data_IF_696961694694
#
_entry.id   IF_696961694694
#
_cell.length_a   1.000
_cell.length_b   1.000
_cell.length_c   1.000
_cell.angle_alpha   90.00
_cell.angle_beta   90.00
_cell.angle_gamma   90.00
#
_symmetry.space_group_name_H-M   'P 1'
#
loop_
_entity.id
_entity.type
_entity.pdbx_description
1 polymer ?
#
# COMPACT_ATOMS: atom_id res chain seq x y z
N UNK A 1 -10.00 18.13 -34.36
CA UNK A 1 -9.55 17.01 -34.73
C UNK A 1 -10.18 15.97 -34.41
N UNK A 2 -10.53 14.95 -35.36
CA UNK A 2 -11.00 13.62 -34.97
C UNK A 2 -10.07 12.62 -34.65
N UNK A 3 -10.18 12.37 -33.07
CA UNK A 3 -9.17 11.22 -32.99
C UNK A 3 -9.34 9.74 -33.38
N UNK A 4 -8.59 9.57 -34.62
CA UNK A 4 -8.79 8.82 -34.97
C UNK A 4 -8.90 7.34 -34.73
N UNK A 5 -9.80 6.83 -35.18
CA UNK A 5 -10.21 5.34 -34.73
C UNK A 5 -9.20 4.16 -33.87
N UNK A 6 -7.73 4.85 -34.15
CA UNK A 6 -6.70 4.13 -33.81
C UNK A 6 -6.18 4.26 -32.58
N UNK A 7 -6.39 5.62 -32.00
CA UNK A 7 -6.17 5.65 -30.41
C UNK A 7 -7.57 5.71 -29.82
N UNK A 8 -9.13 5.67 -30.12
CA UNK A 8 -9.54 5.03 -29.28
C UNK A 8 -9.74 4.73 -28.35
N UNK A 9 -9.12 3.00 -28.74
CA UNK A 9 -9.13 2.03 -27.42
C UNK A 9 -7.62 2.33 -26.46
N UNK A 10 -6.81 3.03 -26.85
CA UNK A 10 -5.65 3.62 -25.69
C UNK A 10 -6.88 4.91 -24.81
N UNK A 11 -7.12 5.45 -25.34
CA UNK A 11 -8.01 6.63 -24.62
C UNK A 11 -8.73 5.64 -23.60
N UNK A 12 -9.58 4.63 -24.00
CA UNK A 12 -10.43 3.93 -23.21
C UNK A 12 -9.67 3.54 -22.33
N UNK A 13 -8.74 2.69 -22.50
CA UNK A 13 -7.82 2.23 -21.69
C UNK A 13 -7.22 2.83 -20.30
N UNK A 14 -6.74 3.83 -20.86
CA UNK A 14 -6.33 5.13 -19.61
C UNK A 14 -7.52 5.49 -18.64
N UNK A 15 -8.85 5.94 -19.47
CA UNK A 15 -9.80 5.90 -18.63
C UNK A 15 -10.16 5.15 -18.18
N UNK A 16 -10.40 3.56 -18.29
CA UNK A 16 -10.51 2.53 -17.69
C UNK A 16 -9.30 2.81 -16.21
N UNK A 17 -8.06 2.86 -16.46
CA UNK A 17 -6.98 2.23 -16.11
C UNK A 17 -7.49 3.33 -14.12
N UNK A 18 -7.35 4.73 -14.79
CA UNK A 18 -7.61 5.88 -13.64
C UNK A 18 -9.37 5.40 -12.91
N UNK A 19 -10.42 4.79 -13.79
CA UNK A 19 -11.53 4.18 -12.95
C UNK A 19 -11.15 3.53 -11.85
N UNK A 20 -10.62 2.29 -12.36
CA UNK A 20 -9.81 1.03 -11.89
C UNK A 20 -9.29 1.65 -10.23
N UNK A 21 -7.91 2.31 -10.51
CA UNK A 21 -7.10 3.01 -9.55
C UNK A 21 -7.92 3.95 -8.61
N UNK A 22 -8.55 4.77 -9.20
CA UNK A 22 -8.72 5.94 -8.59
C UNK A 22 -10.26 5.14 -7.89
N UNK A 23 -11.20 4.39 -8.08
CA UNK A 23 -12.25 3.66 -8.21
C UNK A 23 -12.29 2.89 -6.72
N UNK A 24 -10.99 1.78 -7.22
CA UNK A 24 -10.25 0.81 -5.85
C UNK A 24 -10.04 1.16 -4.90
N UNK A 25 -9.04 2.61 -5.16
CA UNK A 25 -8.74 3.09 -3.74
C UNK A 25 -9.66 3.77 -3.01
N UNK A 26 -10.91 4.89 -3.43
CA UNK A 26 -12.10 5.13 -2.82
C UNK A 26 -12.97 3.63 -2.04
N UNK A 27 -13.13 2.91 -3.18
CA UNK A 27 -13.76 1.64 -2.24
C UNK A 27 -12.90 1.64 -1.14
N UNK A 28 -11.98 1.33 -1.29
CA UNK A 28 -11.11 0.18 0.23
C UNK A 28 -11.28 1.18 0.85
N UNK A 29 -10.95 2.54 0.79
CA UNK A 29 -11.18 3.36 1.87
C UNK A 29 -12.71 3.44 2.71
N UNK A 30 -13.58 3.60 1.70
CA UNK A 30 -15.04 4.17 2.25
C UNK A 30 -15.21 2.24 2.48
N UNK A 31 -14.89 1.16 2.37
CA UNK A 31 -15.77 -0.14 2.82
C UNK A 31 -15.16 -0.65 3.94
N UNK A 32 -13.47 0.09 4.29
CA UNK A 32 -12.71 -0.75 5.69
C UNK A 32 -13.37 0.52 6.35
N UNK A 33 -14.77 1.00 6.25
CA UNK A 33 -15.21 1.70 7.83
C UNK A 33 -16.26 1.52 8.13
N UNK A 34 -17.26 0.32 7.04
CA UNK A 34 -18.19 -0.43 7.22
C UNK A 34 -17.87 -2.02 7.27
N UNK A 35 -16.78 -2.27 6.68
CA UNK A 35 -16.68 -4.34 7.04
C UNK A 35 -15.47 -4.41 7.52
N UNK A 36 -15.45 -5.42 7.65
CA UNK A 36 -14.07 -5.59 8.60
C UNK A 36 -13.28 -6.04 7.38
N UNK A 37 -12.37 -5.27 7.64
CA UNK A 37 -11.05 -5.15 6.66
C UNK A 37 -9.43 -5.30 7.32
N UNK A 38 -8.15 -5.87 6.81
CA UNK A 38 -7.43 -6.12 7.26
C UNK A 38 -6.46 -5.01 7.76
N UNK A 39 -6.96 -3.90 7.34
CA UNK A 39 -6.71 -2.42 7.55
C UNK A 39 -7.39 -2.12 9.00
N UNK A 40 -8.35 -2.38 8.98
CA UNK A 40 -9.44 -1.57 10.46
C UNK A 40 -8.93 -2.94 11.68
N UNK A 41 -9.09 -3.91 11.16
CA UNK A 41 -8.87 -5.54 11.98
C UNK A 41 -7.12 -5.09 12.92
N UNK A 42 -6.42 -4.66 11.96
CA UNK A 42 -4.33 -4.46 12.39
C UNK A 42 -4.55 -2.71 13.12
N UNK A 43 -5.57 -1.94 13.02
CA UNK A 43 -6.17 -1.04 13.79
C UNK A 43 -6.34 -1.58 15.03
N UNK A 44 -6.98 -2.06 15.30
CA UNK A 44 -7.45 -2.45 16.93
C UNK A 44 -6.49 -2.86 17.82
N UNK A 45 -5.57 -3.86 16.75
CA UNK A 45 -4.60 -4.53 16.90
C UNK A 45 -3.18 -3.22 17.32
N UNK A 46 -2.87 -2.18 16.76
CA UNK A 46 -2.25 -1.17 16.99
C UNK A 46 -2.71 -0.20 18.28
N UNK A 47 -4.02 -0.39 18.28
CA UNK A 47 -3.86 0.64 19.72
C UNK A 47 -4.52 -0.39 21.02
N UNK A 48 -4.41 -2.43 20.92
CA UNK A 48 -3.58 -2.48 22.10
C UNK A 48 -2.33 -2.85 22.21
N UNK A 49 -1.40 -2.38 20.88
CA UNK A 49 -0.07 -2.41 21.28
C UNK A 49 0.34 -1.06 22.28
N UNK A 50 -0.41 0.14 21.74
CA UNK A 50 0.04 1.54 22.18
C UNK A 50 0.10 1.03 23.60
N UNK A 51 -1.69 0.35 23.97
CA UNK A 51 -1.76 0.43 25.35
C UNK A 51 -0.81 -0.19 25.99
N UNK A 52 -0.49 -1.82 25.89
CA UNK A 52 0.60 -2.22 26.40
C UNK A 52 1.81 -1.60 26.23
N UNK A 53 1.75 -0.83 25.15
CA UNK A 53 3.56 -0.15 25.35
C UNK A 53 3.32 0.75 26.35
N UNK A 54 2.35 1.25 26.97
CA UNK A 54 2.33 2.28 28.05
C UNK A 54 2.54 1.38 29.23
N UNK A 55 2.09 0.18 29.71
CA UNK A 55 2.40 -0.28 30.68
C UNK A 55 4.06 -1.23 30.70
N UNK A 56 4.98 -0.89 29.76
CA UNK A 56 6.06 -1.18 29.52
C UNK A 56 7.53 0.26 29.97
N UNK A 57 8.02 -0.45 30.80
CA UNK A 57 9.56 0.48 31.19
C UNK A 57 10.71 0.46 30.50
N UNK A 58 11.01 -0.93 29.26
CA UNK A 58 11.55 -0.76 28.15
C UNK A 58 10.54 -0.90 26.67
N UNK A 59 11.38 0.18 26.46
CA UNK A 59 10.37 0.49 24.76
C UNK A 59 11.45 0.45 23.66
N UNK A 60 12.58 -0.50 23.70
CA UNK A 60 13.42 -0.36 22.89
C UNK A 60 12.67 -1.79 21.52
N UNK A 61 12.13 -2.40 22.13
CA UNK A 61 11.49 -3.48 21.38
C UNK A 61 10.18 -2.57 20.35
N UNK A 62 9.60 -2.11 20.70
CA UNK A 62 8.62 -1.16 20.23
C UNK A 62 9.17 0.18 19.14
N UNK A 63 10.80 1.02 19.67
CA UNK A 63 10.78 1.91 18.99
C UNK A 63 11.57 1.27 17.46
N UNK A 64 12.14 0.24 17.76
CA UNK A 64 12.62 -0.86 16.90
C UNK A 64 11.49 -1.74 15.92
N UNK A 65 10.27 -1.26 16.06
CA UNK A 65 9.56 -2.74 15.14
C UNK A 65 8.93 -1.03 14.37
N UNK A 66 8.76 0.35 15.05
CA UNK A 66 8.67 1.48 13.79
C UNK A 66 9.54 1.68 13.36
N UNK A 67 10.90 1.88 13.68
CA UNK A 67 12.18 1.82 13.09
C UNK A 67 12.17 0.90 11.97
N UNK A 68 11.81 -0.50 11.71
CA UNK A 68 11.85 -1.15 10.85
C UNK A 68 10.68 -1.17 9.81
N UNK A 69 9.52 -0.62 10.31
CA UNK A 69 8.39 -0.16 9.13
C UNK A 69 8.96 0.57 7.96
N UNK A 70 9.32 1.87 8.91
CA UNK A 70 10.30 2.98 8.58
C UNK A 70 11.00 2.54 7.19
N UNK A 71 12.42 1.59 7.61
CA UNK A 71 12.90 0.94 6.53
C UNK A 71 12.65 0.50 5.68
N UNK A 72 11.41 -0.15 5.75
CA UNK A 72 10.63 -0.71 4.74
C UNK A 72 10.26 0.05 3.60
N UNK A 73 9.43 1.39 4.21
CA UNK A 73 8.88 2.38 3.30
C UNK A 73 10.05 3.37 2.61
N UNK A 74 11.50 3.03 3.36
CA UNK A 74 12.96 3.47 2.28
C UNK A 74 12.95 3.17 1.17
N UNK A 75 12.84 1.52 1.61
CA UNK A 75 13.66 0.36 0.76
C UNK A 75 12.34 0.66 -0.63
N UNK A 76 12.03 0.47 -0.40
CA UNK A 76 10.45 0.78 -1.77
C UNK A 76 10.88 2.09 -2.28
N UNK A 77 10.63 2.98 -1.43
CA UNK A 77 11.18 4.72 -2.22
C UNK A 77 12.19 4.88 -2.96
N UNK A 78 13.34 4.31 -2.40
CA UNK A 78 14.91 3.99 -3.15
C UNK A 78 14.77 2.94 -4.69
N UNK A 79 13.64 2.00 -4.66
CA UNK A 79 13.84 0.89 -5.62
C UNK A 79 13.11 2.31 -6.52
N UNK A 80 11.75 2.53 -6.14
CA UNK A 80 11.21 3.60 -7.20
C UNK A 80 11.86 4.95 -7.71
N UNK A 81 12.98 5.11 -7.61
CA UNK A 81 14.19 6.07 -7.97
C UNK A 81 14.67 5.29 -9.13
N UNK A 82 15.26 4.52 -9.38
CA UNK A 82 15.92 3.07 -9.64
C UNK A 82 14.68 2.97 -10.98
N UNK A 83 13.58 2.29 -10.93
CA UNK A 83 12.62 2.56 -11.67
C UNK A 83 12.53 4.00 -12.59
N UNK A 84 12.62 5.12 -11.84
CA UNK A 84 12.30 6.30 -12.56
C UNK A 84 13.59 6.72 -13.77
N UNK A 85 14.71 6.08 -13.19
CA UNK A 85 16.06 6.60 -13.78
C UNK A 85 16.25 5.25 -14.79
N UNK A 86 15.48 4.31 -14.60
CA UNK A 86 15.40 3.18 -15.80
C UNK A 86 14.56 3.97 -16.66
N UNK A 87 13.32 4.08 -16.37
CA UNK A 87 12.05 4.80 -17.17
C UNK A 87 12.57 6.16 -18.31
N UNK A 88 13.71 6.63 -17.65
CA UNK A 88 13.98 8.21 -18.06
C UNK A 88 15.28 7.69 -19.06
N UNK A 89 15.77 6.69 -19.23
CA UNK A 89 16.86 6.05 -19.66
C UNK A 89 16.19 5.63 -20.88
N UNK A 90 15.53 4.95 -20.73
CA UNK A 90 14.00 4.37 -21.71
C UNK A 90 13.61 5.39 -22.99
N UNK A 91 13.18 6.33 -22.39
CA UNK A 91 12.73 7.67 -22.91
C UNK A 91 13.78 8.31 -23.41
N UNK A 92 14.71 8.28 -23.01
CA UNK A 92 16.39 8.74 -24.31
C UNK A 92 16.61 7.75 -25.60
N UNK A 93 16.08 6.46 -24.77
CA UNK A 93 16.63 5.36 -26.10
C UNK A 93 15.16 4.93 -26.59
N UNK A 94 14.41 5.59 -26.91
CA UNK A 94 12.77 4.99 -27.00
C UNK A 94 12.54 4.22 -28.46
N UNK A 95 13.50 4.66 -29.45
CA UNK A 95 13.77 4.11 -30.40
C UNK A 95 14.30 2.40 -30.75
N UNK A 96 15.39 2.33 -29.78
CA UNK A 96 15.87 1.09 -29.91
C UNK A 96 15.05 -0.01 -28.72
N UNK A 97 14.22 0.77 -27.92
CA UNK A 97 13.39 -0.19 -27.12
C UNK A 97 12.13 -0.64 -27.84
N UNK A 98 11.54 -0.04 -28.34
CA UNK A 98 10.75 0.12 -29.61
C UNK A 98 10.51 -1.30 -30.81
N UNK A 99 12.26 -1.16 -30.99
CA UNK A 99 12.50 -2.30 -31.97
C UNK A 99 12.76 -3.24 -31.65
N UNK A 100 12.98 -3.42 -29.89
CA UNK A 100 13.17 -4.89 -29.52
C UNK A 100 11.65 -5.51 -29.12
N UNK A 101 10.75 -4.34 -28.93
CA UNK A 101 9.25 -5.15 -28.87
C UNK A 101 8.79 -5.89 -29.84
N UNK A 102 8.72 -4.80 -30.95
CA UNK A 102 8.22 -5.05 -32.41
C UNK A 102 8.59 -6.55 -32.60
N UNK A 103 9.59 -7.26 -31.91
CA UNK A 103 9.74 -8.83 -32.69
C UNK A 103 9.07 -9.56 -31.81
N UNK A 104 8.02 -9.58 -30.29
CA UNK A 104 7.64 -10.25 -29.67
C UNK A 104 5.72 -10.42 -30.00
N UNK A 105 5.47 -11.36 -30.01
CA UNK A 105 4.07 -11.39 -30.51
C UNK A 105 3.27 -11.15 -29.82
N UNK A 106 1.83 -10.50 -30.29
CA UNK A 106 0.34 -10.37 -29.85
C UNK A 106 1.07 -8.35 -29.71
N UNK A 107 2.13 -7.92 -29.86
CA UNK A 107 2.79 -6.20 -30.14
C UNK A 107 1.88 -5.61 -30.99
N UNK A 108 1.06 -5.21 -30.57
CA UNK A 108 0.78 -3.86 -31.67
C UNK A 108 1.87 -2.26 -31.89
N UNK A 109 1.63 -2.55 -33.26
CA UNK A 109 2.88 -1.36 -33.67
C UNK A 109 2.20 -0.13 -33.20
N UNK A 110 3.08 0.47 -32.61
CA UNK A 110 3.19 2.02 -31.66
C UNK A 110 3.89 3.03 -32.63
N UNK A 111 3.06 4.00 -32.33
CA UNK A 111 3.97 5.21 -32.53
C UNK A 111 5.15 6.00 -31.74
N UNK A 112 6.18 6.16 -32.18
CA UNK A 112 7.31 6.78 -31.23
C UNK A 112 6.03 7.58 -30.38
N UNK A 113 5.87 8.28 -30.51
CA UNK A 113 4.88 9.81 -29.64
C UNK A 113 4.06 8.48 -28.59
N UNK A 114 3.21 7.66 -29.21
CA UNK A 114 2.46 6.92 -28.13
C UNK A 114 3.24 6.18 -27.46
N UNK A 115 4.53 5.43 -27.63
CA UNK A 115 4.88 5.03 -26.71
C UNK A 115 5.82 5.81 -25.69
N UNK A 116 6.15 6.75 -26.05
CA UNK A 116 6.78 8.08 -25.05
C UNK A 116 5.62 8.35 -23.81
N UNK A 117 4.20 8.45 -24.70
CA UNK A 117 3.15 8.61 -23.60
C UNK A 117 2.69 7.36 -22.56
N UNK A 118 3.16 6.60 -22.97
CA UNK A 118 3.19 5.23 -22.67
C UNK A 118 3.80 4.95 -21.01
N UNK A 119 5.50 5.13 -21.45
CA UNK A 119 6.17 5.26 -20.70
C UNK A 119 6.20 6.47 -19.37
N UNK A 120 5.52 8.21 -19.95
CA UNK A 120 5.13 9.10 -19.13
C UNK A 120 4.23 8.90 -18.19
N UNK A 121 2.88 7.67 -18.69
CA UNK A 121 2.30 7.59 -17.77
C UNK A 121 2.72 6.27 -16.60
N UNK A 122 3.62 5.06 -16.69
CA UNK A 122 4.36 4.40 -16.07
C UNK A 122 5.18 5.81 -14.79
N UNK A 123 5.97 6.75 -15.59
CA UNK A 123 6.38 7.54 -15.13
C UNK A 123 5.98 8.52 -14.02
N UNK A 124 4.65 9.06 -14.17
CA UNK A 124 3.07 9.69 -13.37
C UNK A 124 3.19 8.81 -12.41
N UNK A 125 3.39 7.29 -12.55
CA UNK A 125 2.57 6.22 -11.43
C UNK A 125 3.48 6.36 -10.24
N UNK A 126 4.92 6.16 -11.24
CA UNK A 126 6.03 5.83 -9.98
C UNK A 126 6.07 7.48 -9.52
N UNK A 127 6.44 8.27 -9.75
CA UNK A 127 6.20 9.65 -9.00
C UNK A 127 5.60 9.89 -7.77
N UNK A 128 4.18 9.37 -8.44
CA UNK A 128 3.12 9.26 -7.25
C UNK A 128 3.23 8.23 -5.93
N UNK A 129 3.88 6.77 -6.52
CA UNK A 129 4.77 5.86 -5.33
C UNK A 129 6.06 6.41 -4.10
N UNK A 130 6.59 7.08 -5.18
CA UNK A 130 7.37 7.62 -4.60
C UNK A 130 7.40 9.00 -3.33
N UNK A 131 6.40 9.94 -3.69
CA UNK A 131 5.77 10.44 -2.85
C UNK A 131 4.89 10.34 -1.54
N UNK A 132 4.57 8.92 -1.87
CA UNK A 132 3.60 8.26 -1.13
C UNK A 132 5.07 7.32 -0.25
N UNK A 133 5.55 6.83 -0.56
CA UNK A 133 6.34 6.34 0.45
C UNK A 133 6.93 7.32 0.86
N UNK A 134 7.56 8.42 0.40
CA UNK A 134 8.02 9.47 1.49
C UNK A 134 7.33 9.74 2.70
N UNK A 135 5.80 10.61 2.49
CA UNK A 135 4.92 10.56 2.97
C UNK A 135 4.98 9.72 4.53
N UNK A 136 4.76 8.23 3.97
CA UNK A 136 5.05 7.38 4.93
C UNK A 136 5.77 7.25 6.11
N UNK A 137 7.27 7.01 5.23
CA UNK A 137 8.30 7.55 6.37
C UNK A 137 8.56 8.49 7.24
N UNK A 138 7.95 9.60 6.41
CA UNK A 138 7.68 10.95 7.42
C UNK A 138 6.71 10.82 9.06
N UNK A 139 5.27 9.99 8.28
CA UNK A 139 4.46 9.34 9.21
C UNK A 139 5.24 8.77 10.46
N UNK A 140 6.02 7.35 9.99
CA UNK A 140 6.05 6.61 10.96
C UNK A 140 7.87 7.88 11.96
N UNK A 141 8.35 8.68 11.46
CA UNK A 141 9.06 9.30 12.22
C UNK A 141 8.39 10.51 13.21
N UNK A 142 7.01 10.31 12.60
CA UNK A 142 6.11 11.07 13.48
C UNK A 142 5.71 9.77 14.36
N UNK A 143 5.64 8.89 14.84
CA UNK A 143 5.08 7.70 15.57
C UNK A 143 5.94 7.30 15.93
N UNK A 144 7.01 7.55 15.76
CA UNK A 144 8.43 7.23 16.52
C UNK A 144 9.07 8.02 18.01
N UNK A 145 8.76 9.52 17.16
CA UNK A 145 8.56 10.45 17.93
C UNK A 145 7.44 10.86 19.59
N UNK A 146 6.25 10.44 18.80
CA UNK A 146 5.40 9.92 19.90
C UNK A 146 5.40 9.00 20.69
N UNK A 147 6.34 7.92 20.37
CA UNK A 147 6.59 6.77 20.57
C UNK A 147 7.70 6.87 21.95
N UNK A 148 9.11 7.91 21.69
CA UNK A 148 9.41 8.70 22.56
C UNK A 148 9.45 9.51 23.69
N UNK A 149 8.05 9.97 23.24
CA UNK A 149 7.53 11.42 24.26
C UNK A 149 6.16 10.38 25.15
N UNK A 150 6.37 9.32 25.16
CA UNK A 150 4.82 8.33 25.99
C UNK A 150 5.19 8.60 27.62
N UNK A 151 4.23 8.77 27.91
CA UNK A 151 4.22 8.70 29.36
C UNK A 151 4.67 8.12 30.24
N UNK A 152 5.47 8.05 31.38
CA UNK A 152 6.06 6.54 32.08
C UNK A 152 5.37 6.19 33.04
N UNK A 153 5.11 5.11 33.13
CA UNK A 153 4.34 3.93 33.95
C UNK A 153 3.61 4.90 35.80
N UNK A 154 4.67 5.29 36.29
CA UNK A 154 4.04 6.16 37.23
C UNK A 154 4.14 7.76 37.43
N UNK A 155 4.17 8.25 36.28
CA UNK A 155 3.86 10.01 36.06
C UNK A 155 2.92 10.10 36.96
N UNK A 156 2.44 10.87 37.76
CA UNK A 156 2.24 11.84 38.57
C UNK A 156 0.79 12.18 37.99
N UNK A 157 1.46 13.27 37.37
CA UNK A 157 0.67 14.54 36.32
C UNK A 157 -0.06 13.69 35.18
N UNK A 158 -0.07 12.50 34.74
CA UNK A 158 -0.83 11.63 33.52
C UNK A 158 -2.13 10.81 34.26
N UNK A 159 -3.57 11.63 34.17
CA UNK A 159 -4.47 10.85 34.20
C UNK A 159 -4.92 9.79 33.24
N UNK A 160 -5.28 7.98 33.65
CA UNK A 160 -5.53 6.74 32.67
C UNK A 160 -6.30 7.66 31.59
N UNK A 161 -7.40 8.80 31.44
CA UNK A 161 -7.97 8.90 30.70
C UNK A 161 -7.08 9.63 29.26
N UNK A 162 -6.00 10.11 30.09
CA UNK A 162 -4.45 10.96 29.08
C UNK A 162 -3.98 9.66 28.48
N UNK A 163 -3.55 8.82 29.43
CA UNK A 163 -2.77 7.45 28.46
C UNK A 163 -3.75 6.99 27.46
N UNK A 164 -4.97 7.12 27.42
CA UNK A 164 -6.05 5.92 26.70
C UNK A 164 -5.57 6.87 25.60
N UNK A 165 -6.14 8.46 25.86
CA UNK A 165 -6.23 9.10 24.20
C UNK A 165 -4.72 9.24 23.74
N UNK A 166 -3.58 9.10 24.44
CA UNK A 166 -2.44 9.17 23.77
C UNK A 166 -1.85 7.48 23.10
N UNK A 167 -3.07 6.38 23.87
CA UNK A 167 -2.37 5.44 22.94
C UNK A 167 -3.38 5.25 21.81
N UNK A 168 -4.54 5.83 21.53
CA UNK A 168 -5.54 6.31 20.64
C UNK A 168 -5.06 7.00 19.65
N UNK A 169 -4.29 8.24 19.92
CA UNK A 169 -3.75 8.96 18.89
C UNK A 169 -2.65 8.46 18.37
N UNK A 170 -1.58 7.86 18.66
CA UNK A 170 -0.18 7.06 18.17
C UNK A 170 -0.63 5.95 17.79
N UNK A 171 -1.75 5.57 18.04
CA UNK A 171 -2.42 4.23 17.39
C UNK A 171 -2.59 4.34 15.70
N UNK A 172 -3.68 5.67 15.84
CA UNK A 172 -3.64 6.73 14.51
C UNK A 172 -2.86 6.98 13.76
N UNK A 173 -1.81 7.72 14.00
CA UNK A 173 -0.82 8.09 12.94
C UNK A 173 0.31 6.59 12.62
N UNK A 174 0.31 5.66 13.36
CA UNK A 174 0.92 4.29 12.81
C UNK A 174 -0.34 3.52 11.94
N UNK A 175 -1.02 4.15 11.87
CA UNK A 175 -2.28 3.55 10.96
C UNK A 175 -2.56 4.55 9.76
N UNK A 176 -2.31 5.18 9.85
CA UNK A 176 -2.14 6.55 9.10
C UNK A 176 -0.90 6.13 7.95
N UNK A 177 0.20 5.26 8.39
CA UNK A 177 1.66 5.81 7.94
C UNK A 177 1.65 4.19 7.10
N UNK A 178 1.12 3.40 7.60
CA UNK A 178 0.35 2.13 7.16
C UNK A 178 -0.66 2.02 5.63
N UNK A 179 -1.44 3.10 6.14
CA UNK A 179 -2.80 3.32 4.60
C UNK A 179 -1.66 4.21 4.07
N UNK A 180 -0.78 5.03 4.22
CA UNK A 180 0.15 5.33 2.94
C UNK A 180 1.06 4.41 2.65
N UNK A 181 1.25 3.43 3.17
CA UNK A 181 2.80 1.96 2.46
C UNK A 181 1.75 1.38 1.67
N UNK A 182 0.44 1.22 2.10
CA UNK A 182 -0.49 0.29 1.04
C UNK A 182 -1.19 1.45 -0.50
N UNK A 183 -1.36 2.67 -0.03
CA UNK A 183 -1.35 3.24 -1.39
C UNK A 183 -0.22 3.11 -2.69
N UNK A 184 1.40 3.42 -1.23
CA UNK A 184 2.49 3.01 -2.48
C UNK A 184 2.64 1.54 -3.29
N UNK A 185 2.21 0.74 -2.59
CA UNK A 185 2.32 -0.40 -3.07
C UNK A 185 1.09 -1.02 -3.58
N UNK A 186 -0.18 -0.39 -3.53
CA UNK A 186 -1.29 -0.07 -4.86
C UNK A 186 -0.56 0.45 -6.33
N UNK A 187 -0.12 1.81 -5.84
CA UNK A 187 0.82 2.07 -6.98
C UNK A 187 1.68 1.81 -7.81
N UNK A 188 2.92 0.32 -7.24
CA UNK A 188 3.49 -0.82 -7.51
C UNK A 188 2.67 -1.56 -8.53
N UNK A 189 1.50 -2.37 -8.14
CA UNK A 189 0.72 -3.21 -9.10
C UNK A 189 0.19 -2.55 -10.13
N UNK A 190 -0.62 -1.46 -10.20
CA UNK A 190 -0.72 -0.74 -10.99
C UNK A 190 0.34 -0.41 -12.31
N UNK A 191 1.19 0.51 -11.39
CA UNK A 191 2.65 -0.06 -12.32
C UNK A 191 2.95 -0.91 -13.08
N UNK A 192 3.16 -1.83 -12.69
CA UNK A 192 3.20 -3.37 -13.46
C UNK A 192 2.31 -3.94 -14.35
N UNK A 193 0.66 -3.55 -14.15
CA UNK A 193 -0.65 -3.49 -14.81
C UNK A 193 0.12 -2.38 -16.42
N UNK A 194 0.59 -1.00 -16.41
CA UNK A 194 0.71 -0.24 -17.26
C UNK A 194 1.93 -0.83 -18.07
N UNK A 195 2.75 -1.64 -17.86
CA UNK A 195 3.40 -2.64 -18.38
C UNK A 195 2.98 -3.50 -19.82
N UNK A 196 1.86 -3.98 -19.30
CA UNK A 196 0.89 -4.41 -20.31
C UNK A 196 0.25 -3.77 -21.10
N UNK A 197 0.56 -2.52 -21.21
CA UNK A 197 -0.43 -1.37 -22.30
C UNK A 197 0.90 -1.25 -23.48
N UNK A 198 2.18 -1.50 -23.23
CA UNK A 198 3.41 -1.59 -24.61
C UNK A 198 2.74 -3.08 -25.02
N UNK A 199 2.29 -4.40 -25.33
CA UNK A 199 1.40 -5.06 -25.58
C UNK A 199 0.31 -4.58 -26.45
N UNK A 200 -0.92 -4.73 -25.93
CA UNK A 200 -1.90 -3.98 -26.15
C UNK A 200 -2.95 -3.79 -25.51
N UNK A 201 -4.02 -2.55 -26.01
CA UNK A 201 -4.63 -1.76 -25.08
C UNK A 201 -5.94 -2.80 -24.11
N UNK A 202 -6.44 -3.62 -24.80
CA UNK A 202 -7.22 -4.81 -24.36
C UNK A 202 -6.65 -5.59 -23.18
N UNK A 203 -5.08 -6.03 -23.38
CA UNK A 203 -4.40 -7.02 -22.27
C UNK A 203 -3.88 -5.69 -21.42
N UNK A 204 -3.81 -4.51 -21.45
CA UNK A 204 -3.91 -3.54 -20.05
C UNK A 204 -5.42 -3.25 -19.46
N UNK A 205 -6.18 -3.29 -19.99
CA UNK A 205 -7.42 -3.35 -19.15
C UNK A 205 -7.66 -5.13 -18.21
N UNK A 206 -7.39 -5.73 -19.32
CA UNK A 206 -7.51 -7.10 -18.48
C UNK A 206 -6.47 -6.92 -17.40
N UNK A 207 -5.25 -6.94 -17.36
CA UNK A 207 -4.77 -6.70 -16.23
C UNK A 207 -5.06 -5.98 -15.47
N UNK A 208 -4.99 -4.50 -15.86
CA UNK A 208 -5.66 -3.49 -14.77
C UNK A 208 -6.94 -4.27 -13.84
N UNK A 209 -7.64 -4.87 -14.31
CA UNK A 209 -9.24 -5.57 -13.69
C UNK A 209 -8.36 -6.26 -13.02
N UNK A 210 -7.51 -7.51 -13.13
CA UNK A 210 -6.75 -8.56 -12.79
C UNK A 210 -6.31 -8.31 -11.15
N UNK A 211 -5.69 -6.97 -11.22
CA UNK A 211 -5.00 -6.18 -10.21
C UNK A 211 -6.15 -5.94 -9.20
N UNK A 212 -7.04 -5.08 -9.89
CA UNK A 212 -8.15 -5.01 -9.07
C UNK A 212 -8.94 -5.58 -8.11
N UNK A 213 -8.89 -7.08 -8.89
CA UNK A 213 -9.27 -7.95 -7.98
C UNK A 213 -8.47 -9.21 -7.16
N UNK A 214 -7.12 -8.84 -7.34
CA UNK A 214 -6.20 -9.33 -6.63
C UNK A 214 -5.91 -8.78 -5.28
N UNK A 215 -6.19 -7.41 -5.59
CA UNK A 215 -5.90 -6.16 -4.68
C UNK A 215 -7.34 -6.49 -3.60
N UNK A 216 -8.75 -6.66 -4.17
CA UNK A 216 -9.87 -7.12 -3.31
C UNK A 216 -9.74 -8.15 -2.59
N UNK A 217 -9.38 -9.19 -3.16
CA UNK A 217 -9.12 -10.18 -2.35
C UNK A 217 -8.39 -10.30 -1.36
N UNK A 218 -7.01 -10.21 -1.28
CA UNK A 218 -6.18 -10.01 -0.54
C UNK A 218 -6.53 -9.02 0.83
N UNK A 219 -7.25 -7.53 0.22
CA UNK A 219 -7.76 -6.68 1.11
C UNK A 219 -9.15 -6.84 2.58
N UNK A 220 -9.78 -7.93 1.64
CA UNK A 220 -11.13 -8.79 2.28
C UNK A 220 -11.72 -9.88 2.25
N UNK A 221 -10.69 -11.09 1.89
CA UNK A 221 -11.09 -12.11 1.48
C UNK A 221 -9.79 -13.37 1.62
N UNK A 222 -8.73 -12.52 2.76
CA UNK A 222 -7.17 -13.33 3.35
C UNK A 222 -7.49 -14.12 4.15
N UNK A 223 -7.10 -15.48 3.57
CA UNK A 223 -6.80 -15.96 5.77
C UNK A 223 -6.20 -15.37 6.64
N UNK A 224 -5.59 -15.05 6.18
CA UNK A 224 -4.58 -13.86 7.51
C UNK A 224 -6.09 -12.85 7.99
N UNK A 225 -6.90 -12.24 7.08
CA UNK A 225 -7.82 -11.71 7.89
C UNK A 225 -8.68 -12.31 8.96
N UNK A 226 -9.44 -13.71 8.26
CA UNK A 226 -10.01 -14.60 9.08
C UNK A 226 -8.90 -15.23 10.28
N UNK A 227 -8.58 -15.50 10.67
CA UNK A 227 -7.63 -15.02 11.81
C UNK A 227 -7.84 -14.84 12.55
N UNK A 228 -7.04 -13.09 11.96
CA UNK A 228 -6.98 -12.04 12.82
C UNK A 228 -8.77 -11.57 13.54
N UNK A 229 -9.90 -11.96 12.65
CA UNK A 229 -10.99 -11.45 12.86
C UNK A 229 -11.76 -12.61 13.95
N UNK A 230 -11.43 -14.06 14.19
CA UNK A 230 -11.79 -14.82 14.98
C UNK A 230 -10.41 -16.29 15.80
N UNK A 231 -9.79 -15.52 15.96
CA UNK A 231 -9.18 -17.04 16.92
C UNK A 231 -10.24 -16.86 18.22
N UNK A 232 -10.72 -17.43 18.53
CA UNK A 232 -11.56 -17.61 19.54
C UNK A 232 -10.33 -18.98 20.81
N UNK A 233 -9.96 -18.01 21.97
CA UNK A 233 -9.29 -18.77 22.55
C UNK A 233 -10.05 -20.26 23.04
N UNK A 234 -9.46 -21.44 22.86
CA UNK A 234 -10.47 -22.36 23.72
C UNK A 234 -9.95 -22.40 25.02
N UNK A 235 -11.34 -22.57 25.47
CA UNK A 235 -11.84 -22.70 27.32
C UNK A 235 -10.68 -23.55 27.52
N UNK A 236 -9.85 -23.51 28.24
CA UNK A 236 -8.92 -24.27 29.10
C UNK A 236 -10.00 -25.60 29.44
N UNK A 237 -9.51 -26.76 29.38
CA UNK A 237 -10.51 -28.05 29.75
C UNK A 237 -9.95 -27.84 31.44
N UNK A 238 -11.19 -27.75 32.02
CA UNK A 238 -11.14 -27.97 33.27
C UNK A 238 -10.66 -29.40 33.80
N UNK A 239 -9.19 -28.74 34.23
CA UNK A 239 -8.63 -30.62 34.65
C UNK A 239 -9.66 -31.03 35.73
N UNK A 240 -10.53 -32.35 35.14
CA UNK A 240 -11.10 -33.18 36.18
C UNK A 240 -9.98 -33.53 37.54
N UNK A 241 -9.49 -32.87 38.30
CA UNK A 241 -9.21 -33.39 39.23
C UNK A 241 -9.99 -34.62 39.53
N UNK A 242 -9.56 -35.86 39.64
CA UNK A 242 -9.90 -37.01 40.23
C UNK A 242 -9.69 -37.33 41.37
N UNK A 243 -10.78 -37.09 42.26
CA UNK A 243 -11.00 -37.48 43.37
C UNK A 243 -11.35 -38.61 43.39
N UNK A 244 -10.00 -39.27 43.64
CA UNK A 244 -9.70 -40.96 44.23
C UNK A 244 -9.18 -40.90 45.36
#
# INVERSE_FOLDING_TARGET
MPISDQYLPHLLAVLWFVICWAGYTRYAQLKGRDTPCLASVLHLYREDWMRRMLLRDNRIADANVIGNLERNASFFASSTLIILAGILTVLGASDRALSLLADLPFVQSASRGLSEVKLLCLGIVFVYAFFTFSWCMRQYNFAAVLVGSAPMIGERHVTEQERKAFAERTARVISMAANQFNFGLRAYYFGMATLAWFINPWFFMLVTAGVVVVLYRREFHSDVLEVMVYTPTPAAEVAKEKSE
#
